data_IF_708124530608
#
_entry.id   IF_708124530608
#
_cell.length_a   1.000
_cell.length_b   1.000
_cell.length_c   1.000
_cell.angle_alpha   90.00
_cell.angle_beta   90.00
_cell.angle_gamma   90.00
#
_symmetry.space_group_name_H-M   'P 1'
#
loop_
_entity.id
_entity.type
_entity.pdbx_description
1 polymer ?
#
# COMPACT_ATOMS: atom_id res chain seq x y z
N UNK A 1 -23.90 -14.36 1.85
CA UNK A 1 -22.69 -13.37 1.18
C UNK A 1 -21.22 -14.06 1.68
N UNK A 2 -20.51 -14.69 1.27
CA UNK A 2 -19.63 -15.08 1.94
C UNK A 2 -18.62 -14.13 2.71
N UNK A 3 -18.48 -14.33 3.94
CA UNK A 3 -17.69 -13.29 4.93
C UNK A 3 -16.04 -13.36 4.73
N UNK A 4 -15.27 -12.40 4.42
CA UNK A 4 -13.85 -12.55 4.44
C UNK A 4 -13.28 -11.38 5.99
N UNK A 5 -12.43 -12.50 6.50
CA UNK A 5 -11.79 -12.07 7.71
C UNK A 5 -10.71 -11.65 7.30
N UNK A 6 -10.56 -9.83 7.40
CA UNK A 6 -9.59 -9.74 7.07
C UNK A 6 -8.31 -9.17 8.07
N UNK A 7 -6.95 -9.35 8.06
CA UNK A 7 -6.30 -8.70 8.78
C UNK A 7 -5.76 -7.55 8.72
N UNK A 8 -6.15 -6.53 8.91
CA UNK A 8 -5.46 -5.33 8.76
C UNK A 8 -5.14 -4.55 10.05
N UNK A 9 -4.58 -3.12 10.22
CA UNK A 9 -4.51 -2.53 11.70
C UNK A 9 -6.16 -1.62 12.10
N UNK A 10 -6.39 -1.45 12.83
CA UNK A 10 -7.76 -0.46 13.08
C UNK A 10 -7.48 0.85 13.45
N UNK A 11 -6.67 1.68 12.93
CA UNK A 11 -5.88 3.17 13.13
C UNK A 11 -6.76 3.57 11.89
N UNK A 12 -6.49 5.12 12.00
CA UNK A 12 -7.03 6.11 11.24
C UNK A 12 -5.98 6.57 10.07
N UNK A 13 -6.53 5.74 9.23
CA UNK A 13 -5.15 5.39 7.86
C UNK A 13 -5.91 5.22 6.93
N UNK A 14 -6.18 5.92 6.15
CA UNK A 14 -7.01 5.25 4.82
C UNK A 14 -6.73 4.04 3.99
N UNK A 15 -4.45 4.20 3.88
CA UNK A 15 -4.29 2.81 3.26
C UNK A 15 -4.55 1.77 4.08
N UNK A 16 -5.00 1.53 5.47
CA UNK A 16 -5.47 0.47 6.50
C UNK A 16 -6.78 0.06 6.02
N UNK A 17 -7.65 1.55 6.07
CA UNK A 17 -9.15 1.34 6.32
C UNK A 17 -9.30 0.92 4.29
N UNK A 18 -9.08 0.94 3.07
CA UNK A 18 -9.35 0.48 2.15
C UNK A 18 -9.55 -0.96 2.16
N UNK A 19 -9.46 -1.71 2.96
CA UNK A 19 -9.21 -3.04 3.28
C UNK A 19 -10.96 -3.74 3.32
N UNK A 20 -11.40 -2.43 4.08
CA UNK A 20 -12.97 -2.89 4.36
C UNK A 20 -13.64 -2.32 2.97
N UNK A 21 -14.10 -0.74 3.04
CA UNK A 21 -14.88 -0.24 2.34
C UNK A 21 -14.64 -0.56 0.57
N UNK A 22 -13.16 -0.60 0.51
CA UNK A 22 -13.11 -0.73 -1.27
C UNK A 22 -13.34 -2.01 -1.53
N UNK A 23 -13.04 -3.51 -0.96
CA UNK A 23 -12.88 -4.37 -0.75
C UNK A 23 -14.56 -4.81 -0.80
N UNK A 24 -15.61 -4.22 0.03
CA UNK A 24 -16.64 -4.49 -0.08
C UNK A 24 -17.38 -4.30 -1.53
N UNK A 25 -17.41 -2.82 -1.67
CA UNK A 25 -17.39 -2.35 -2.86
C UNK A 25 -17.71 -2.87 -3.79
N UNK A 26 -15.88 -3.03 -4.16
CA UNK A 26 -15.38 -3.78 -5.69
C UNK A 26 -15.99 -5.24 -5.55
N UNK A 27 -15.27 -6.05 -4.86
CA UNK A 27 -16.41 -7.69 -5.22
C UNK A 27 -17.69 -8.09 -4.86
N UNK A 28 -18.43 -7.18 -4.12
CA UNK A 28 -19.51 -7.10 -3.55
C UNK A 28 -19.59 -8.37 -2.45
N UNK A 29 -18.85 -8.38 -1.67
CA UNK A 29 -18.39 -9.29 -0.26
C UNK A 29 -18.63 -8.46 0.65
N UNK A 30 -18.55 -9.17 2.00
CA UNK A 30 -18.93 -8.99 3.41
C UNK A 30 -17.58 -8.48 3.94
N UNK A 31 -16.87 -7.35 4.33
CA UNK A 31 -15.64 -7.67 5.20
C UNK A 31 -15.54 -7.61 6.88
N UNK A 32 -15.08 -8.64 7.28
CA UNK A 32 -14.91 -8.36 9.15
C UNK A 32 -13.52 -8.09 9.15
N UNK A 33 -13.31 -7.07 9.96
CA UNK A 33 -11.76 -7.12 10.47
C UNK A 33 -11.53 -8.32 11.78
N UNK A 34 -10.18 -8.36 10.91
CA UNK A 34 -10.04 -9.90 12.07
C UNK A 34 -8.39 -10.08 12.67
N UNK A 35 -8.00 -9.96 13.77
CA UNK A 35 -6.84 -10.64 13.84
C UNK A 35 -5.79 -11.77 13.14
N UNK A 36 -4.73 -11.97 13.40
CA UNK A 36 -4.16 -13.20 11.95
C UNK A 36 -4.52 -14.48 13.00
N UNK A 37 -4.87 -14.73 14.24
CA UNK A 37 -5.47 -15.80 14.25
C UNK A 37 -6.92 -16.35 14.16
N UNK A 38 -7.57 -15.29 13.40
CA UNK A 38 -8.59 -15.87 12.66
C UNK A 38 -9.26 -14.87 11.28
N UNK A 39 -8.26 -14.41 10.78
CA UNK A 39 -8.43 -14.18 9.40
C UNK A 39 -8.41 -15.35 8.58
N UNK A 40 -8.52 -14.99 7.29
CA UNK A 40 -8.70 -16.06 5.94
C UNK A 40 -8.21 -15.15 5.00
N UNK A 41 -8.17 -13.83 5.11
CA UNK A 41 -7.46 -12.75 3.96
C UNK A 41 -6.52 -11.82 4.73
N UNK A 42 -5.02 -11.80 3.89
CA UNK A 42 -4.35 -10.79 4.25
C UNK A 42 -4.43 -10.18 3.10
N UNK A 43 -4.81 -8.68 2.90
CA UNK A 43 -4.63 -8.07 1.65
C UNK A 43 -4.18 -6.71 2.08
N UNK A 44 -4.13 -5.64 1.62
CA UNK A 44 -3.62 -4.45 0.92
C UNK A 44 -3.05 -4.08 2.62
N UNK A 45 -1.52 -3.57 2.11
CA UNK A 45 -0.83 -3.04 3.13
C UNK A 45 0.24 -3.67 3.38
N UNK A 46 1.68 -3.95 4.08
CA UNK A 46 2.42 -4.10 4.52
C UNK A 46 2.36 -5.11 5.63
N UNK A 47 2.16 -6.58 5.28
CA UNK A 47 1.40 -7.31 6.54
C UNK A 47 2.43 -8.71 6.60
N UNK A 48 3.19 -8.39 5.17
CA UNK A 48 3.57 -10.01 5.60
C UNK A 48 4.81 -10.34 6.25
N UNK A 49 5.64 -9.48 7.11
CA UNK A 49 6.42 -9.70 7.88
C UNK A 49 5.57 -10.25 9.57
N UNK A 50 4.23 -10.42 9.57
CA UNK A 50 3.80 -11.03 10.70
C UNK A 50 3.02 -12.23 10.55
N UNK A 51 3.31 -12.72 8.92
CA UNK A 51 3.23 -14.08 9.21
C UNK A 51 4.49 -15.02 9.29
N UNK A 52 5.39 -14.47 10.00
CA UNK A 52 6.41 -15.43 10.12
C UNK A 52 6.55 -15.23 11.43
N UNK A 53 7.37 -16.45 12.07
CA UNK A 53 7.77 -16.49 13.53
C UNK A 53 8.59 -15.42 13.85
N UNK A 54 8.16 -14.95 15.52
CA UNK A 54 9.03 -13.86 15.93
C UNK A 54 10.37 -14.49 16.47
N UNK A 55 11.23 -13.65 16.64
CA UNK A 55 12.01 -14.48 17.16
C UNK A 55 11.94 -14.18 18.93
N UNK A 56 11.05 -12.97 19.43
CA UNK A 56 10.39 -13.13 20.51
C UNK A 56 9.87 -13.74 21.10
N UNK A 57 9.79 -14.14 22.09
CA UNK A 57 9.22 -15.50 23.44
C UNK A 57 8.48 -15.21 23.23
N UNK A 58 7.41 -13.73 24.03
CA UNK A 58 6.27 -13.70 24.19
C UNK A 58 5.30 -13.28 22.48
N UNK A 59 6.09 -12.72 21.77
CA UNK A 59 5.15 -13.13 20.45
C UNK A 59 4.56 -14.38 19.87
N UNK A 60 6.45 -14.93 19.66
CA UNK A 60 6.05 -16.49 19.90
C UNK A 60 5.19 -17.59 20.31
N UNK A 61 4.56 -17.36 21.95
CA UNK A 61 3.85 -18.02 22.38
C UNK A 61 2.15 -17.60 21.66
N UNK A 62 2.21 -16.05 21.55
CA UNK A 62 0.63 -15.63 20.93
C UNK A 62 0.55 -17.11 19.24
N UNK A 63 1.53 -16.58 18.57
CA UNK A 63 2.00 -17.37 17.30
C UNK A 63 1.76 -18.94 17.21
N UNK A 64 1.59 -19.19 18.59
CA UNK A 64 1.42 -20.55 18.72
C UNK A 64 0.35 -21.19 18.63
N UNK A 65 -0.75 -19.97 19.14
CA UNK A 65 -2.37 -19.97 19.43
C UNK A 65 -2.86 -19.64 17.76
N UNK A 66 -2.16 -18.59 17.09
CA UNK A 66 -2.93 -18.41 15.55
C UNK A 66 -2.69 -19.82 14.73
N UNK A 67 -1.37 -20.95 14.87
CA UNK A 67 -0.80 -21.85 14.77
C UNK A 67 -2.16 -23.02 14.58
N UNK A 68 -2.39 -23.21 15.82
CA UNK A 68 -3.84 -24.16 16.46
C UNK A 68 -5.01 -23.78 15.96
N UNK A 69 -5.34 -22.39 15.73
CA UNK A 69 -6.94 -22.24 15.26
C UNK A 69 -6.83 -21.95 13.87
N UNK A 70 -6.06 -20.86 13.57
CA UNK A 70 -6.06 -21.14 11.97
C UNK A 70 -4.93 -21.39 11.07
N UNK A 71 -5.10 -22.52 10.02
CA UNK A 71 -4.28 -23.69 9.04
C UNK A 71 -4.35 -23.17 8.23
N UNK A 72 -5.08 -21.76 7.55
CA UNK A 72 -5.27 -21.68 6.06
C UNK A 72 -5.45 -19.89 6.37
N UNK A 73 -4.94 -19.27 4.96
CA UNK A 73 -4.83 -17.78 5.06
C UNK A 73 -3.97 -17.63 3.70
N UNK A 74 -4.99 -16.84 2.77
CA UNK A 74 -4.87 -16.06 1.87
C UNK A 74 -4.03 -15.24 1.48
N UNK A 75 -3.77 -14.96 0.62
CA UNK A 75 -2.84 -13.65 0.88
C UNK A 75 -2.60 -12.71 -0.70
N UNK A 76 -3.19 -11.88 -0.62
CA UNK A 76 -4.00 -10.49 -1.62
C UNK A 76 -3.32 -9.50 -1.70
N UNK A 77 -2.06 -9.25 -2.61
CA UNK A 77 -2.17 -7.25 -2.83
C UNK A 77 -0.78 -7.11 -1.67
N UNK A 78 -0.52 -7.65 -0.31
CA UNK A 78 0.26 -7.46 0.52
C UNK A 78 1.60 -7.65 0.03
N UNK A 79 3.00 -6.92 1.38
CA UNK A 79 4.18 -6.64 1.06
C UNK A 79 5.02 -6.87 2.41
N UNK A 80 5.88 -6.64 1.81
CA UNK A 80 7.50 -6.53 2.98
C UNK A 80 7.13 -5.11 3.65
N UNK A 81 7.52 -4.68 4.96
CA UNK A 81 7.79 -3.66 4.90
C UNK A 81 8.63 -2.70 5.24
N UNK A 82 9.89 -4.15 5.38
CA UNK A 82 11.42 -3.67 5.65
C UNK A 82 12.38 -5.04 4.72
N UNK A 83 13.25 -4.58 4.88
CA UNK A 83 14.44 -6.05 3.74
C UNK A 83 14.34 -7.25 4.65
N UNK A 84 14.94 -6.90 5.97
CA UNK A 84 15.01 -8.34 6.76
C UNK A 84 13.69 -8.17 7.96
N UNK A 85 13.50 -9.64 7.79
CA UNK A 85 12.84 -10.42 9.19
C UNK A 85 13.06 -10.50 10.35
N UNK A 86 12.08 -9.95 11.18
CA UNK A 86 12.50 -9.71 12.57
C UNK A 86 12.29 -11.03 13.49
N UNK A 87 12.66 -11.98 13.01
CA UNK A 87 12.39 -13.13 13.19
C UNK A 87 13.11 -14.47 12.02
N UNK A 88 12.34 -15.51 12.34
CA UNK A 88 12.73 -16.70 11.70
C UNK A 88 11.57 -16.98 10.33
N UNK A 89 12.24 -17.71 9.34
CA UNK A 89 12.04 -18.18 7.80
C UNK A 89 10.55 -18.66 8.23
N UNK A 90 10.34 -19.18 9.81
CA UNK A 90 9.14 -20.08 9.43
C UNK A 90 8.32 -19.50 9.40
N UNK A 91 6.76 -20.27 8.72
CA UNK A 91 5.65 -19.66 9.06
C UNK A 91 4.79 -20.14 10.45
N UNK A 92 3.78 -19.17 10.49
CA UNK A 92 2.53 -19.24 11.59
C UNK A 92 1.44 -20.21 11.12
N UNK A 93 1.41 -19.85 9.54
CA UNK A 93 0.33 -20.78 9.02
C UNK A 93 1.01 -22.03 8.29
N UNK A 94 0.24 -22.87 8.54
CA UNK A 94 0.13 -24.29 7.36
C UNK A 94 -0.29 -24.33 6.35
N UNK A 95 -0.80 -23.71 5.58
CA UNK A 95 -1.35 -23.15 4.31
C UNK A 95 -1.13 -21.87 3.99
N UNK A 96 -0.32 -21.98 3.46
CA UNK A 96 -0.73 -20.08 2.48
C UNK A 96 -1.28 -20.31 1.23
N UNK A 97 -1.95 -19.18 0.66
CA UNK A 97 -2.88 -18.82 -0.99
C UNK A 97 -2.42 -17.67 -1.34
N UNK A 98 -1.38 -17.87 -2.12
CA UNK A 98 -0.71 -16.63 -2.50
C UNK A 98 -1.45 -16.15 -3.75
N UNK A 99 -2.28 -15.31 -4.13
CA UNK A 99 -2.90 -14.76 -5.14
C UNK A 99 -2.11 -13.44 -5.93
N UNK A 100 -1.74 -12.77 -5.24
CA UNK A 100 -0.85 -11.63 -5.73
C UNK A 100 -0.62 -10.76 -4.56
N UNK A 101 1.06 -10.39 -5.04
CA UNK A 101 2.04 -9.86 -4.37
C UNK A 101 2.44 -8.23 -4.51
N UNK A 102 3.04 -7.71 -3.75
CA UNK A 102 3.18 -6.07 -4.09
C UNK A 102 4.15 -6.32 -5.38
N UNK A 103 5.14 -6.74 -5.19
CA UNK A 103 6.23 -6.21 -6.17
C UNK A 103 7.36 -7.32 -6.14
N UNK A 104 8.19 -7.40 -7.27
CA UNK A 104 9.48 -8.45 -7.65
C UNK A 104 10.22 -8.78 -6.03
N UNK A 105 10.51 -8.00 -5.22
CA UNK A 105 10.80 -8.02 -4.12
C UNK A 105 10.45 -8.50 -2.94
N UNK A 106 9.06 -8.62 -2.97
CA UNK A 106 8.23 -9.51 -2.10
C UNK A 106 8.12 -10.79 -2.91
N UNK A 107 8.24 -10.68 -3.60
CA UNK A 107 8.10 -12.52 -4.57
C UNK A 107 9.39 -13.23 -4.10
N UNK A 108 10.77 -12.85 -4.36
CA UNK A 108 11.60 -12.84 -4.27
C UNK A 108 11.90 -13.55 -2.78
N UNK A 109 11.75 -12.81 -1.67
CA UNK A 109 11.47 -13.03 -0.88
C UNK A 109 10.41 -13.94 0.26
N UNK A 110 9.18 -14.30 -0.66
CA UNK A 110 8.43 -14.88 -0.51
C UNK A 110 9.03 -16.54 -0.65
N UNK A 111 9.44 -16.55 -2.51
CA UNK A 111 10.16 -17.61 -2.70
C UNK A 111 11.39 -18.09 -1.84
N UNK A 112 11.69 -17.41 -1.71
CA UNK A 112 13.48 -17.61 -0.55
C UNK A 112 13.03 -18.14 0.49
N UNK A 113 11.82 -18.61 1.07
CA UNK A 113 11.51 -18.27 2.81
C UNK A 113 10.59 -19.55 2.70
N UNK A 114 9.97 -20.03 1.68
CA UNK A 114 9.26 -20.73 1.79
C UNK A 114 9.56 -22.15 1.09
N UNK A 115 10.13 -21.97 -0.31
CA UNK A 115 10.68 -22.57 -1.27
C UNK A 115 9.84 -22.83 -2.33
N UNK A 116 8.57 -22.43 -2.10
CA UNK A 116 7.75 -22.22 -3.57
C UNK A 116 8.00 -21.20 -4.16
N UNK A 117 7.43 -21.69 -6.02
CA UNK A 117 7.67 -20.39 -6.49
C UNK A 117 6.12 -19.77 -7.07
N UNK A 118 6.26 -18.84 -7.44
CA UNK A 118 5.06 -17.79 -7.39
C UNK A 118 4.96 -16.88 -8.69
N UNK A 119 3.93 -17.62 -9.51
CA UNK A 119 3.70 -17.16 -10.65
C UNK A 119 2.60 -16.65 -10.45
N UNK A 120 2.56 -15.04 -9.78
CA UNK A 120 1.06 -14.24 -9.48
C UNK A 120 1.08 -12.87 -9.82
N UNK A 121 0.38 -12.05 -10.33
CA UNK A 121 0.36 -10.60 -9.97
C UNK A 121 0.90 -10.17 -9.03
N UNK A 122 1.90 -8.85 -9.88
CA UNK A 122 2.51 -7.95 -9.03
C UNK A 122 1.89 -6.59 -9.25
N UNK A 123 1.67 -6.59 -7.67
CA UNK A 123 0.95 -4.64 -7.57
C UNK A 123 0.50 -4.63 -5.98
N UNK A 124 0.09 -3.27 -5.75
CA UNK A 124 -0.86 -3.24 -4.85
C UNK A 124 -2.52 -2.97 -4.98
N UNK A 125 -3.54 -3.20 -4.44
CA UNK A 125 -4.44 -3.13 -4.55
C UNK A 125 -5.53 -2.00 -4.36
N UNK A 126 -4.74 -1.27 -3.91
CA UNK A 126 -4.96 0.54 -3.86
C UNK A 126 -4.74 0.50 -5.30
N UNK A 127 -4.43 0.29 -6.27
CA UNK A 127 -4.44 0.47 -7.70
C UNK A 127 -6.30 0.49 -8.21
N UNK A 128 -6.91 -0.65 -7.60
CA UNK A 128 -8.54 -0.27 -7.87
C UNK A 128 -8.99 0.93 -7.21
N UNK A 129 -8.33 1.85 -6.70
CA UNK A 129 -9.00 3.00 -6.24
C UNK A 129 -10.02 3.61 -6.98
N UNK A 130 -10.00 3.95 -8.49
CA UNK A 130 -10.39 4.42 -9.37
C UNK A 130 -11.41 3.73 -9.94
N UNK A 131 -11.37 2.66 -9.99
CA UNK A 131 -12.72 1.56 -10.25
C UNK A 131 -13.97 1.89 -8.66
N UNK A 132 -13.17 1.43 -7.64
CA UNK A 132 -13.98 2.06 -5.96
C UNK A 132 -14.85 3.56 -6.49
N UNK A 133 -14.43 4.85 -6.84
CA UNK A 133 -15.11 5.78 -6.84
C UNK A 133 -15.81 6.12 -8.16
N UNK A 134 -15.82 5.39 -9.41
CA UNK A 134 -16.45 4.72 -10.22
C UNK A 134 -16.54 5.62 -11.57
N UNK A 135 -14.53 6.15 -11.89
CA UNK A 135 -14.14 6.81 -12.84
C UNK A 135 -13.34 8.00 -12.05
N UNK A 136 -12.68 8.96 -13.28
CA UNK A 136 -12.03 10.11 -12.78
C UNK A 136 -12.61 11.07 -12.97
N UNK A 137 -12.37 11.67 -11.71
CA UNK A 137 -12.67 13.19 -11.32
C UNK A 137 -11.96 13.98 -12.39
N UNK A 138 -12.92 15.57 -12.67
CA UNK A 138 -13.04 16.32 -12.73
C UNK A 138 -11.18 17.00 -11.75
N UNK A 139 -10.65 17.79 -12.57
CA UNK A 139 -9.68 17.94 -11.91
C UNK A 139 -9.95 19.18 -11.20
N UNK A 140 -9.69 19.78 -10.24
CA UNK A 140 -9.56 21.24 -9.20
C UNK A 140 -8.33 21.43 -8.54
N UNK A 141 -7.71 20.79 -8.57
CA UNK A 141 -6.04 21.32 -7.43
C UNK A 141 -5.16 21.38 -9.07
N UNK A 142 -3.55 21.78 -8.83
CA UNK A 142 -3.41 21.87 -9.09
C UNK A 142 -2.04 20.95 -9.05
N UNK A 143 -2.05 21.20 -7.57
CA UNK A 143 -0.91 19.98 -7.11
C UNK A 143 -1.41 19.50 -5.56
N UNK A 144 -1.80 18.36 -5.12
CA UNK A 144 -1.83 17.26 -3.67
C UNK A 144 -0.82 17.26 -3.36
N UNK A 145 -1.01 17.57 -1.69
CA UNK A 145 -0.12 17.71 -1.16
C UNK A 145 -0.41 16.20 0.09
N UNK A 146 0.18 15.10 0.30
CA UNK A 146 -0.15 13.97 1.39
C UNK A 146 0.77 13.40 2.34
N UNK A 147 0.78 14.28 3.05
CA UNK A 147 1.94 14.02 3.98
C UNK A 147 1.63 12.59 5.05
N UNK A 148 2.68 11.50 5.19
CA UNK A 148 2.07 10.71 5.88
C UNK A 148 1.31 10.99 7.17
N UNK A 149 0.64 9.74 7.77
CA UNK A 149 -0.09 10.23 8.62
C UNK A 149 0.21 10.50 10.15
N UNK A 150 1.63 10.63 10.30
CA UNK A 150 2.22 10.94 11.52
C UNK A 150 2.86 12.00 11.24
N UNK A 151 3.01 12.80 10.12
CA UNK A 151 4.17 13.96 9.57
C UNK A 151 2.79 15.29 9.36
N UNK A 152 1.90 15.19 9.21
CA UNK A 152 1.11 16.04 9.36
C UNK A 152 1.57 17.54 9.73
N UNK A 153 1.93 17.82 11.01
CA UNK A 153 2.55 19.19 10.97
C UNK A 153 3.77 19.04 11.08
N UNK A 154 4.53 18.36 10.37
CA UNK A 154 5.66 19.03 9.83
C UNK A 154 6.22 20.23 9.59
N UNK A 155 7.05 20.62 9.61
CA UNK A 155 7.53 21.86 9.38
C UNK A 155 7.57 22.26 7.69
N UNK A 156 7.89 21.29 7.04
CA UNK A 156 8.29 21.38 5.54
C UNK A 156 6.79 20.77 4.97
N UNK A 157 5.98 20.77 5.12
CA UNK A 157 4.32 20.74 4.77
C UNK A 157 4.26 22.09 4.97
N UNK A 158 4.36 22.92 5.70
CA UNK A 158 3.77 24.30 6.01
C UNK A 158 4.27 24.81 4.75
N UNK A 159 5.58 24.53 4.32
CA UNK A 159 6.41 25.25 3.56
C UNK A 159 5.99 24.38 2.15
N UNK A 160 5.50 23.77 1.98
CA UNK A 160 5.10 22.83 0.64
C UNK A 160 3.71 23.32 0.03
N UNK A 161 2.95 23.98 1.26
CA UNK A 161 1.44 24.09 1.16
C UNK A 161 1.66 25.68 1.27
N UNK A 162 2.85 26.86 1.32
CA UNK A 162 3.44 28.46 1.01
C UNK A 162 3.97 28.41 -0.52
N UNK A 163 4.16 27.02 -1.23
CA UNK A 163 5.11 26.89 -2.38
C UNK A 163 4.51 27.13 -4.01
N UNK A 164 3.03 26.35 -3.54
CA UNK A 164 1.84 25.75 -4.48
C UNK A 164 1.14 26.71 -4.94
N UNK A 165 0.39 27.25 -6.16
CA UNK A 165 -0.99 28.04 -5.30
C UNK A 165 -2.02 26.89 -6.42
N UNK A 166 -2.98 26.98 -5.94
CA UNK A 166 -4.05 25.95 -6.22
C UNK A 166 -3.63 24.68 -5.59
N UNK A 167 -3.44 24.57 -4.54
CA UNK A 167 -2.78 22.92 -3.54
C UNK A 167 -4.08 22.45 -2.98
N UNK A 168 -4.48 21.48 -2.88
CA UNK A 168 -5.02 20.24 -2.07
C UNK A 168 -4.00 19.62 -0.72
N UNK A 169 -4.09 20.29 0.77
CA UNK A 169 -3.61 19.22 1.69
C UNK A 169 -4.81 18.07 1.77
N UNK A 170 -4.54 16.46 1.43
CA UNK A 170 -4.84 15.68 1.85
C UNK A 170 -4.70 14.76 3.09
N UNK A 171 -5.32 14.72 3.62
CA UNK A 171 -5.00 13.94 5.21
C UNK A 171 -5.81 12.72 4.92
N UNK A 172 -4.80 11.53 5.33
CA UNK A 172 -4.97 10.38 5.12
C UNK A 172 -5.85 9.43 6.66
N UNK A 173 -6.36 10.74 7.35
CA UNK A 173 -7.09 10.41 8.54
C UNK A 173 -8.48 10.01 8.23
N UNK A 174 -8.41 11.54 7.00
CA UNK A 174 -9.91 11.43 6.32
C UNK A 174 -10.96 9.97 5.78
N UNK A 175 -12.04 10.26 5.36
CA UNK A 175 -13.11 9.26 4.88
C UNK A 175 -12.37 8.71 3.57
N UNK A 176 -11.61 7.46 3.99
CA UNK A 176 -11.14 6.74 2.66
C UNK A 176 -11.51 6.94 1.25
N UNK A 177 -12.95 7.01 1.10
CA UNK A 177 -13.51 7.52 -0.28
C UNK A 177 -13.34 8.90 -0.89
N UNK A 178 -13.67 9.83 0.38
CA UNK A 178 -12.92 11.37 -0.20
C UNK A 178 -11.85 11.31 -0.44
N UNK A 179 -10.81 10.89 0.69
CA UNK A 179 -9.34 10.87 0.08
C UNK A 179 -8.75 10.49 -1.53
N UNK A 180 -9.84 9.39 -1.60
CA UNK A 180 -9.43 8.26 -2.85
C UNK A 180 -9.59 9.73 -4.25
N UNK A 181 -10.99 10.23 -3.86
CA UNK A 181 -11.74 11.18 -5.12
C UNK A 181 -10.66 12.19 -5.14
N UNK A 182 -10.24 13.04 -3.90
CA UNK A 182 -9.46 14.04 -3.79
C UNK A 182 -8.30 14.02 -4.81
N UNK A 183 -7.38 12.69 -4.06
CA UNK A 183 -6.38 12.42 -5.16
C UNK A 183 -6.84 12.82 -6.46
N UNK A 184 -7.73 11.90 -6.65
CA UNK A 184 -8.09 12.25 -8.48
C UNK A 184 -8.41 13.35 -8.74
N UNK A 185 -8.75 14.15 -7.86
CA UNK A 185 -9.35 15.55 -8.03
C UNK A 185 -7.52 16.50 -8.57
N UNK A 186 -6.49 16.12 -8.36
CA UNK A 186 -5.35 16.64 -8.54
C UNK A 186 -4.68 16.37 -9.49
N UNK A 187 -4.13 17.79 -9.94
CA UNK A 187 -3.19 17.22 -11.31
C UNK A 187 -2.00 16.65 -11.40
N UNK A 188 -1.13 16.84 -10.01
CA UNK A 188 -0.20 16.42 -9.71
C UNK A 188 -0.32 16.08 -8.13
N UNK A 189 0.33 14.91 -7.83
CA UNK A 189 0.60 14.79 -6.26
C UNK A 189 1.95 14.48 -6.03
N UNK A 190 2.20 14.93 -4.45
CA UNK A 190 3.36 15.20 -3.89
C UNK A 190 2.96 14.07 -2.53
N UNK A 191 4.16 13.14 -2.04
CA UNK A 191 3.97 12.19 -0.88
C UNK A 191 4.42 11.62 -0.03
N UNK A 192 4.45 11.86 1.06
CA UNK A 192 5.30 10.77 2.02
C UNK A 192 4.87 9.69 2.59
N UNK A 193 3.95 9.41 1.62
CA UNK A 193 3.04 8.37 2.20
C UNK A 193 2.70 6.87 0.74
N UNK A 194 3.32 6.09 1.00
CA UNK A 194 3.36 4.64 0.05
C UNK A 194 1.66 4.61 -0.81
N UNK A 195 0.82 5.02 0.18
CA UNK A 195 -0.49 4.60 -0.21
C UNK A 195 -1.23 6.28 -1.23
N UNK A 196 -0.52 7.44 -1.05
CA UNK A 196 -0.59 8.03 -1.52
C UNK A 196 -0.19 8.44 -3.29
N UNK A 197 0.64 7.73 -3.21
CA UNK A 197 1.25 7.95 -4.54
C UNK A 197 0.69 6.25 -5.90
N UNK A 198 0.43 4.93 -4.46
CA UNK A 198 -0.76 4.80 -5.11
C UNK A 198 -1.72 4.75 -5.99
N UNK A 199 -2.47 5.24 -4.97
CA UNK A 199 -3.82 5.90 -5.29
C UNK A 199 -3.76 7.37 -6.45
N UNK A 200 -2.35 7.75 -6.37
CA UNK A 200 -2.34 8.65 -7.40
C UNK A 200 -2.05 8.13 -8.84
N UNK A 201 -1.43 6.92 -8.67
CA UNK A 201 -0.72 5.95 -10.04
C UNK A 201 -2.12 5.21 -10.65
N UNK A 202 -3.19 4.85 -9.74
CA UNK A 202 -4.27 4.36 -9.80
C UNK A 202 -5.41 5.16 -11.10
N UNK A 203 -5.57 6.46 -11.07
CA UNK A 203 -5.75 7.59 -11.48
C UNK A 203 -4.72 8.58 -12.79
N UNK A 204 -3.83 7.63 -12.95
CA UNK A 204 -2.57 8.29 -13.75
C UNK A 204 -2.56 9.92 -13.54
N UNK A 205 -2.19 10.32 -12.46
CA UNK A 205 -2.03 11.58 -11.85
C UNK A 205 -0.56 10.75 -11.96
N UNK A 206 0.92 12.36 -12.48
CA UNK A 206 1.77 12.03 -11.78
C UNK A 206 2.44 12.56 -10.56
N UNK A 207 3.10 11.87 -10.03
CA UNK A 207 3.20 12.17 -8.77
C UNK A 207 4.70 11.80 -7.99
N UNK A 208 5.58 12.36 -6.71
CA UNK A 208 6.81 12.41 -6.77
C UNK A 208 6.75 12.02 -4.74
N UNK A 209 6.97 10.83 -4.81
CA UNK A 209 7.71 10.62 -3.20
C UNK A 209 8.68 11.44 -3.21
N UNK A 210 8.56 11.94 -1.82
CA UNK A 210 9.19 12.95 -1.02
C UNK A 210 9.64 12.23 1.07
N UNK A 211 10.80 12.45 0.98
CA UNK A 211 11.14 12.42 2.47
C UNK A 211 10.70 13.84 3.06
N UNK A 212 10.83 14.18 4.53
CA UNK A 212 10.71 15.08 5.19
C UNK A 212 11.92 15.30 6.25
N UNK A 213 12.31 14.03 6.76
CA UNK A 213 13.40 13.97 7.53
C UNK A 213 13.71 12.66 7.10
N UNK A 214 14.95 12.41 7.92
CA UNK A 214 15.89 10.94 7.90
C UNK A 214 15.45 9.95 8.28
N UNK A 215 13.92 9.85 8.85
CA UNK A 215 13.80 8.76 9.64
C UNK A 215 12.74 7.82 8.77
N UNK A 216 12.91 7.59 7.58
CA UNK A 216 11.56 6.51 6.95
C UNK A 216 12.17 5.07 7.87
N UNK A 217 10.14 4.71 8.04
CA UNK A 217 10.06 3.71 8.17
C UNK A 217 10.34 2.55 7.51
N UNK A 218 11.36 1.38 8.17
CA UNK A 218 11.69 0.47 6.83
C UNK A 218 12.68 0.51 5.58
N UNK A 219 13.64 1.31 5.95
CA UNK A 219 14.42 1.94 4.92
C UNK A 219 13.83 1.94 3.50
N UNK A 220 12.40 2.41 3.31
CA UNK A 220 12.15 3.04 2.42
C UNK A 220 11.81 1.29 1.35
N UNK A 221 12.13 -0.17 1.84
CA UNK A 221 12.07 -1.34 1.23
C UNK A 221 10.57 -1.29 0.64
N UNK A 222 9.42 -0.74 0.99
CA UNK A 222 8.36 -1.21 0.47
C UNK A 222 7.96 -0.30 -0.57
N UNK A 223 8.17 1.14 -0.72
CA UNK A 223 8.31 2.08 -1.90
C UNK A 223 9.15 0.94 -3.23
N UNK A 224 10.59 0.78 -2.61
CA UNK A 224 11.07 0.16 -3.80
C UNK A 224 10.20 -1.38 -4.15
N UNK A 225 9.76 -2.33 -3.13
CA UNK A 225 8.97 -3.46 -3.77
C UNK A 225 7.60 -2.82 -4.88
N UNK A 226 7.15 -1.67 -4.60
CA UNK A 226 6.61 -1.72 -5.38
C UNK A 226 6.25 -0.89 -6.33
N UNK A 227 7.52 0.00 -6.65
CA UNK A 227 7.81 0.02 -7.91
C UNK A 227 8.30 -0.58 -8.68
N UNK A 228 9.00 -1.83 -7.99
CA UNK A 228 9.63 -3.31 -8.89
C UNK A 228 8.69 -3.88 -9.06
N UNK A 229 7.55 -3.72 -8.88
CA UNK A 229 6.58 -4.62 -10.00
C UNK A 229 5.97 -3.77 -11.35
N UNK A 230 6.39 -2.86 -11.48
CA UNK A 230 6.75 -1.89 -12.78
C UNK A 230 8.23 -2.03 -13.89
N UNK A 231 9.02 -3.02 -12.65
CA UNK A 231 10.49 -2.61 -13.38
C UNK A 231 11.26 -1.61 -13.06
N UNK A 232 10.42 -0.76 -12.25
CA UNK A 232 11.73 0.47 -12.24
C UNK A 232 12.30 0.76 -10.90
N UNK A 233 13.17 1.17 -11.20
CA UNK A 233 13.96 1.71 -9.67
C UNK A 233 13.23 2.77 -9.32
N UNK A 234 13.80 3.01 -7.80
CA UNK A 234 13.08 4.29 -7.08
C UNK A 234 13.66 5.02 -6.24
N UNK A 235 14.16 6.10 -6.12
CA UNK A 235 14.28 6.86 -4.90
C UNK A 235 13.37 8.13 -4.74
N UNK A 236 13.10 8.37 -3.25
CA UNK A 236 12.63 9.60 -2.91
C UNK A 236 13.33 10.88 -3.39
N UNK A 237 12.63 12.06 -3.39
CA UNK A 237 12.96 13.76 -3.32
C UNK A 237 13.10 14.13 -1.74
N UNK A 238 14.09 14.20 -1.57
CA UNK A 238 14.65 14.55 -0.30
C UNK A 238 14.39 16.07 0.38
N UNK A 239 13.42 15.98 1.03
CA UNK A 239 12.90 17.43 1.89
C UNK A 239 13.39 18.06 3.18
N UNK A 240 14.28 16.88 3.48
CA UNK A 240 15.08 17.37 5.05
C UNK A 240 15.56 18.42 5.00
N UNK A 241 16.38 19.36 4.08
CA UNK A 241 16.75 20.28 3.74
C UNK A 241 15.72 21.67 3.70
N UNK A 242 14.86 21.51 3.80
CA UNK A 242 13.58 22.05 3.33
C UNK A 242 13.70 22.42 1.96
N UNK A 243 14.15 21.81 0.79
CA UNK A 243 14.28 21.89 -0.41
C UNK A 243 12.48 21.61 -1.07
N UNK A 244 12.20 22.32 -1.93
CA UNK A 244 10.85 22.28 -2.79
C UNK A 244 10.78 21.74 -3.70
N UNK A 245 10.37 20.58 -4.18
CA UNK A 245 10.37 20.02 -5.52
C UNK A 245 9.73 21.02 -6.89
N UNK A 246 10.35 21.39 -7.74
CA UNK A 246 9.50 22.09 -9.07
C UNK A 246 8.01 20.81 -9.45
N UNK A 247 7.14 21.71 -10.01
CA UNK A 247 6.25 21.43 -10.39
C UNK A 247 6.98 20.44 -11.87
N UNK A 248 7.31 20.72 -12.62
CA UNK A 248 8.17 20.40 -13.75
C UNK A 248 9.34 19.05 -13.48
N UNK A 249 9.68 19.13 -12.48
CA UNK A 249 10.35 17.96 -11.66
C UNK A 249 9.71 16.70 -11.85
N UNK A 250 8.42 17.07 -10.99
CA UNK A 250 7.34 16.12 -10.57
C UNK A 250 6.68 15.12 -12.33
N UNK A 251 6.62 16.03 -12.80
CA UNK A 251 6.02 15.46 -14.57
C UNK A 251 7.13 14.66 -15.22
N UNK A 252 8.57 15.31 -15.06
CA UNK A 252 9.99 15.14 -16.06
C UNK A 252 9.99 13.35 -15.05
N UNK A 253 10.04 13.19 -14.33
CA UNK A 253 10.76 12.11 -13.25
C UNK A 253 9.61 11.26 -13.24
N UNK A 254 8.12 11.17 -13.10
CA UNK A 254 7.15 10.41 -13.43
C UNK A 254 7.88 8.96 -14.06
N UNK A 255 7.08 7.60 -13.73
CA UNK A 255 7.63 7.10 -14.82
C UNK A 255 6.36 5.56 -14.84
N UNK A 256 5.89 5.45 -14.34
CA UNK A 256 4.63 4.39 -13.90
C UNK A 256 4.01 4.74 -15.35
N UNK A 257 3.46 3.93 -16.49
CA UNK A 257 2.58 4.12 -17.31
C UNK A 257 1.45 3.57 -17.05
N UNK A 258 -0.01 4.51 -17.81
CA UNK A 258 -0.85 4.52 -17.78
C UNK A 258 -0.74 2.99 -18.08
N UNK A 259 -0.57 2.52 -19.52
CA UNK A 259 -0.99 1.01 -19.55
C UNK A 259 -0.40 0.01 -18.70
N UNK A 260 0.69 -0.06 -18.42
CA UNK A 260 0.93 -0.78 -17.16
C UNK A 260 0.16 -0.86 -15.82
N UNK A 261 -0.09 0.59 -15.84
CA UNK A 261 -1.32 0.77 -14.30
C UNK A 261 -2.72 -0.03 -14.82
N UNK A 262 -3.08 -0.36 -16.00
CA UNK A 262 -4.74 -1.14 -16.21
C UNK A 262 -4.61 -2.36 -16.48
N UNK A 263 -3.41 -2.74 -17.10
CA UNK A 263 -2.88 -4.37 -17.30
C UNK A 263 -2.87 -4.76 -15.53
N UNK A 264 -2.05 -4.11 -14.90
CA UNK A 264 -2.25 -4.53 -13.47
C UNK A 264 -3.85 -4.43 -12.60
N UNK A 265 -4.49 -3.64 -12.78
CA UNK A 265 -5.66 -3.60 -12.25
C UNK A 265 -6.46 -4.86 -12.84
N UNK A 266 -6.46 -4.80 -14.02
CA UNK A 266 -7.26 -6.01 -14.37
C UNK A 266 -6.74 -7.68 -13.99
N UNK A 267 -5.59 -7.83 -14.08
CA UNK A 267 -4.47 -8.83 -13.62
C UNK A 267 -4.96 -9.08 -11.50
N UNK A 268 -5.07 -8.12 -11.03
CA UNK A 268 -4.89 -7.89 -9.93
C UNK A 268 -6.86 -8.43 -9.03
N UNK A 269 -7.40 -7.77 -9.85
CA UNK A 269 -8.92 -7.79 -9.78
C UNK A 269 -9.42 -9.58 -10.08
N UNK A 270 -9.10 -9.83 -11.76
CA UNK A 270 -9.15 -11.44 -11.78
C UNK A 270 -8.39 -12.25 -10.26
N UNK A 271 -7.40 -12.00 -9.89
CA UNK A 271 -6.51 -12.72 -8.87
C UNK A 271 -7.28 -12.52 -7.44
N UNK A 272 -8.49 -11.75 -7.60
CA UNK A 272 -8.66 -11.79 -5.81
C UNK A 272 -9.49 -13.24 -5.43
N UNK A 273 -9.18 -13.22 -4.45
CA UNK A 273 -9.90 -15.36 -4.10
C UNK A 273 -11.28 -15.12 -3.79
N UNK A 274 -12.03 -15.94 -4.31
CA UNK A 274 -13.51 -16.18 -3.85
C UNK A 274 -12.95 -17.64 -2.27
N UNK A 275 -13.62 -16.89 -1.25
CA UNK A 275 -13.72 -17.75 -0.59
C UNK A 275 -14.83 -18.03 -0.13
#
# INVERSE_FOLDING_TARGET
MSIYKVAYPDIPNMGDLINKDMLEDIFSISVKQAELKNCNLIAIGSALDQIFKSSDFKTRMKQKMITALNNNVHIWCTGFIRENLRGTSDLIYKNIHVHALWGELTRQRMEKYTGNKYDVPLGDGGLLAQRWIGGFPKKKYAVGIIPHFKEQDHPTVKKLLASYENFALIDLRDNPKDVVRKIGECELIISSSLHGLIIADSFHVPNLHITLDNKMFGDGYKYRDYYSAFGLEHSPFDCAKGDVPPIKMIRDTYSVSAEAVEQKKEALFKAFPKL
#
